data_IF_209376667772
#
_entry.id   IF_209376667772
#
_cell.length_a   1.000
_cell.length_b   1.000
_cell.length_c   1.000
_cell.angle_alpha   90.00
_cell.angle_beta   90.00
_cell.angle_gamma   90.00
#
_symmetry.space_group_name_H-M   'P 1'
#
loop_
_entity.id
_entity.type
_entity.pdbx_description
1 polymer ?
#
# COMPACT_ATOMS: atom_id res chain seq x y z
N UNK A 1 -2.65 1.17 -29.80
CA UNK A 1 -1.67 2.87 -30.12
C UNK A 1 -0.48 2.24 -29.43
N UNK A 2 0.42 2.80 -29.87
CA UNK A 2 2.06 2.21 -29.41
C UNK A 2 2.31 3.58 -28.86
N UNK A 3 4.06 2.38 -27.93
CA UNK A 3 4.59 3.65 -27.06
C UNK A 3 5.87 3.13 -27.18
N UNK A 4 7.03 3.86 -27.96
CA UNK A 4 8.19 3.64 -28.26
C UNK A 4 9.25 3.50 -26.85
N UNK A 5 10.02 2.73 -27.13
CA UNK A 5 11.08 2.85 -25.63
C UNK A 5 12.14 3.45 -26.61
N UNK A 6 12.53 4.70 -25.63
CA UNK A 6 13.63 5.62 -26.05
C UNK A 6 15.03 5.58 -25.75
N UNK A 7 15.49 4.09 -25.43
CA UNK A 7 16.65 3.39 -25.52
C UNK A 7 17.17 2.43 -26.71
N UNK A 8 15.69 1.89 -26.89
CA UNK A 8 15.70 0.22 -27.70
C UNK A 8 14.95 0.88 -28.95
N UNK A 9 14.40 1.95 -28.79
CA UNK A 9 13.47 2.11 -29.86
C UNK A 9 12.05 1.23 -30.47
N UNK A 10 11.77 -0.21 -29.40
CA UNK A 10 10.83 -0.90 -29.43
C UNK A 10 9.33 -0.58 -29.22
N UNK A 11 8.59 -0.84 -30.14
CA UNK A 11 7.24 -0.54 -30.07
C UNK A 11 6.71 -1.44 -29.20
N UNK A 12 5.78 -0.64 -28.05
CA UNK A 12 4.84 -1.67 -27.17
C UNK A 12 3.10 -1.52 -27.54
N UNK A 13 2.26 -1.96 -27.48
CA UNK A 13 1.03 -1.95 -27.64
C UNK A 13 0.67 -1.43 -26.67
N UNK A 14 -0.03 -0.22 -26.27
CA UNK A 14 -1.03 0.31 -25.19
C UNK A 14 -2.54 0.32 -25.95
N UNK A 15 -3.38 -0.14 -24.35
CA UNK A 15 -4.43 -0.68 -24.79
C UNK A 15 -5.45 0.52 -24.56
N UNK A 16 -5.94 0.64 -25.69
CA UNK A 16 -7.63 1.92 -24.98
C UNK A 16 -8.59 1.44 -24.33
N UNK A 17 -8.81 2.38 -22.84
CA UNK A 17 -10.56 2.14 -22.24
C UNK A 17 -11.12 3.40 -22.73
N UNK A 18 -12.58 2.97 -23.32
CA UNK A 18 -13.53 3.90 -23.68
C UNK A 18 -14.65 3.73 -23.04
N UNK A 19 -15.44 4.59 -21.98
CA UNK A 19 -16.24 4.97 -21.40
C UNK A 19 -17.24 6.05 -22.19
N UNK A 20 -18.18 5.56 -22.02
CA UNK A 20 -19.31 6.49 -23.25
C UNK A 20 -20.53 6.20 -22.35
N UNK A 21 -21.22 7.53 -21.87
CA UNK A 21 -22.27 7.80 -21.48
C UNK A 21 -24.00 7.84 -22.68
N UNK A 22 -24.73 7.14 -22.76
CA UNK A 22 -25.81 6.31 -23.60
C UNK A 22 -26.63 8.08 -24.15
N UNK A 23 -26.82 8.86 -22.89
CA UNK A 23 -27.79 10.52 -23.65
C UNK A 23 -26.71 11.00 -24.35
N UNK A 24 -25.86 11.67 -23.33
CA UNK A 24 -25.05 12.89 -23.98
C UNK A 24 -24.16 12.61 -25.01
N UNK A 25 -23.78 11.12 -25.03
CA UNK A 25 -21.85 10.39 -25.40
C UNK A 25 -20.85 11.36 -24.79
N UNK A 26 -21.20 11.70 -23.97
CA UNK A 26 -20.03 12.37 -23.11
C UNK A 26 -19.45 11.03 -22.46
N UNK A 27 -17.89 11.70 -23.28
CA UNK A 27 -16.75 10.37 -23.23
C UNK A 27 -15.58 10.72 -22.45
N UNK A 28 -15.00 9.48 -22.11
CA UNK A 28 -14.21 8.78 -21.18
C UNK A 28 -13.20 8.00 -22.01
N UNK A 29 -11.85 8.43 -22.31
CA UNK A 29 -10.86 7.57 -22.55
C UNK A 29 -9.17 7.24 -21.73
N UNK A 30 -8.33 6.39 -21.66
CA UNK A 30 -7.52 5.99 -20.86
C UNK A 30 -6.62 5.25 -21.59
N UNK A 31 -5.45 5.14 -21.67
CA UNK A 31 -4.49 4.24 -22.07
C UNK A 31 -3.33 3.49 -20.98
N UNK A 32 -3.54 2.27 -21.41
CA UNK A 32 -3.25 1.30 -20.26
C UNK A 32 -2.23 0.10 -21.20
N UNK A 33 -1.31 -0.46 -20.31
CA UNK A 33 -0.08 -0.94 -20.79
C UNK A 33 -0.56 -2.48 -21.22
N UNK A 34 -1.94 -2.81 -20.13
CA UNK A 34 -2.24 -4.19 -20.68
C UNK A 34 -3.70 -4.24 -20.27
N UNK A 35 -4.58 -5.27 -20.66
CA UNK A 35 -5.99 -5.61 -20.33
C UNK A 35 -5.96 -6.53 -18.94
N UNK A 36 -5.36 -6.75 -17.53
CA UNK A 36 -5.30 -6.66 -17.05
C UNK A 36 -6.23 -6.71 -15.86
N UNK A 37 -6.68 -7.41 -15.04
CA UNK A 37 -7.90 -6.66 -13.78
C UNK A 37 -7.80 -5.38 -13.08
N UNK A 38 -6.75 -5.45 -12.61
CA UNK A 38 -6.09 -4.10 -12.02
C UNK A 38 -6.56 -2.89 -12.83
N UNK A 39 -6.04 -2.73 -14.09
CA UNK A 39 -6.32 -1.50 -15.22
C UNK A 39 -7.49 -1.55 -15.09
N UNK A 40 -8.65 -2.65 -15.53
CA UNK A 40 -9.79 -2.70 -16.33
C UNK A 40 -10.39 -2.13 -14.48
N UNK A 41 -9.94 -2.38 -13.55
CA UNK A 41 -10.95 -1.66 -12.10
C UNK A 41 -10.41 -0.26 -12.17
N UNK A 42 -9.09 -0.05 -12.34
CA UNK A 42 -8.50 1.48 -12.11
C UNK A 42 -9.25 2.79 -13.13
N UNK A 43 -9.40 1.76 -14.59
CA UNK A 43 -10.38 2.24 -15.63
C UNK A 43 -11.72 3.18 -15.35
N UNK A 44 -12.66 1.85 -14.26
CA UNK A 44 -13.45 2.37 -14.07
C UNK A 44 -13.51 3.45 -13.09
N UNK A 45 -12.40 3.26 -11.93
CA UNK A 45 -12.81 4.38 -10.69
C UNK A 45 -12.30 5.61 -11.41
N UNK A 46 -11.42 6.03 -12.29
CA UNK A 46 -10.86 7.29 -13.28
C UNK A 46 -12.25 7.37 -14.03
N UNK A 47 -12.93 6.63 -14.77
CA UNK A 47 -14.08 7.05 -15.72
C UNK A 47 -15.33 7.59 -14.74
N UNK A 48 -15.49 6.86 -13.57
CA UNK A 48 -16.57 7.73 -12.54
C UNK A 48 -16.07 9.06 -12.06
N UNK A 49 -14.67 9.36 -11.74
CA UNK A 49 -14.24 10.29 -11.18
C UNK A 49 -14.43 11.46 -12.17
N UNK A 50 -14.37 11.15 -13.42
CA UNK A 50 -14.31 12.54 -14.59
C UNK A 50 -15.42 12.56 -14.85
N UNK A 51 -16.67 11.58 -14.60
CA UNK A 51 -18.27 11.97 -14.74
C UNK A 51 -18.36 12.73 -13.69
N UNK A 52 -17.74 12.85 -12.29
CA UNK A 52 -18.40 13.34 -11.03
C UNK A 52 -19.53 12.53 -10.44
N UNK A 53 -19.33 11.30 -10.59
CA UNK A 53 -20.90 10.58 -10.59
C UNK A 53 -20.92 9.52 -10.54
N UNK A 54 -21.98 8.61 -10.37
CA UNK A 54 -21.65 7.03 -11.25
C UNK A 54 -23.30 7.23 -11.88
N UNK A 55 -22.85 6.29 -12.49
CA UNK A 55 -24.34 5.53 -13.71
C UNK A 55 -24.97 4.44 -12.65
N UNK A 56 -26.59 4.25 -12.67
CA UNK A 56 -27.19 2.95 -12.36
C UNK A 56 -26.94 1.96 -12.41
N UNK A 57 -26.84 2.15 -14.19
CA UNK A 57 -26.06 0.87 -14.95
C UNK A 57 -24.64 0.99 -15.67
N UNK A 58 -24.07 0.40 -15.58
CA UNK A 58 -22.69 -0.28 -16.39
C UNK A 58 -23.00 -1.20 -17.62
N UNK A 59 -23.12 -1.19 -18.53
CA UNK A 59 -22.90 -1.77 -19.92
C UNK A 59 -21.53 -2.29 -20.12
N UNK A 60 -20.91 -3.08 -20.32
CA UNK A 60 -19.67 -3.81 -20.38
C UNK A 60 -19.39 -4.64 -21.35
N UNK A 61 -18.84 -5.02 -22.45
CA UNK A 61 -18.15 -5.75 -23.40
C UNK A 61 -17.67 -7.26 -22.59
N UNK A 62 -18.20 -8.27 -23.06
CA UNK A 62 -17.29 -9.84 -22.78
C UNK A 62 -15.94 -9.75 -22.21
N UNK A 63 -15.46 -8.85 -21.66
CA UNK A 63 -13.40 -9.20 -21.32
C UNK A 63 -14.40 -10.49 -20.50
N UNK A 64 -12.84 -10.91 -20.42
CA UNK A 64 -12.77 -12.37 -19.65
C UNK A 64 -12.21 -11.56 -18.23
N UNK A 65 -11.62 -10.41 -18.38
CA UNK A 65 -11.20 -9.62 -17.23
C UNK A 65 -12.55 -9.26 -16.28
N UNK A 66 -13.48 -9.06 -16.94
CA UNK A 66 -14.76 -8.90 -16.14
C UNK A 66 -16.17 -9.73 -15.95
N UNK A 67 -15.88 -10.78 -16.72
CA UNK A 67 -16.82 -11.97 -17.04
C UNK A 67 -15.97 -13.23 -16.63
N UNK A 68 -16.68 -13.84 -16.01
CA UNK A 68 -15.89 -15.33 -15.83
C UNK A 68 -16.65 -16.29 -16.96
N UNK A 69 -17.85 -16.21 -16.86
CA UNK A 69 -18.55 -17.47 -17.83
C UNK A 69 -20.02 -16.55 -18.15
N UNK A 70 -19.97 -16.42 -19.25
CA UNK A 70 -21.58 -15.85 -20.13
C UNK A 70 -22.41 -16.91 -20.17
N UNK A 71 -23.48 -17.23 -19.83
CA UNK A 71 -24.36 -17.95 -20.09
C UNK A 71 -25.51 -17.63 -20.50
N UNK A 72 -26.51 -17.92 -21.22
CA UNK A 72 -27.81 -17.83 -21.85
C UNK A 72 -28.72 -17.16 -21.59
N UNK A 73 -28.59 -17.16 -19.85
CA UNK A 73 -29.50 -17.02 -18.57
C UNK A 73 -28.82 -16.26 -17.47
N UNK A 74 -27.37 -16.28 -17.67
CA UNK A 74 -26.87 -15.73 -16.25
C UNK A 74 -25.26 -15.73 -16.53
N UNK A 75 -24.87 -14.37 -16.54
CA UNK A 75 -23.72 -13.72 -16.57
C UNK A 75 -22.35 -14.24 -15.01
N UNK A 76 -21.42 -14.87 -14.71
CA UNK A 76 -20.83 -15.02 -13.50
C UNK A 76 -19.72 -14.11 -13.54
N UNK A 77 -19.69 -12.92 -13.02
CA UNK A 77 -19.24 -11.64 -13.19
C UNK A 77 -18.07 -12.21 -11.96
N UNK A 78 -16.77 -11.57 -11.85
CA UNK A 78 -15.42 -11.69 -11.58
C UNK A 78 -15.91 -11.18 -10.30
N UNK A 79 -15.42 -11.60 -8.95
CA UNK A 79 -15.92 -11.04 -8.27
C UNK A 79 -15.00 -9.71 -7.57
N UNK A 80 -14.11 -9.37 -8.01
CA UNK A 80 -14.17 -8.42 -7.29
C UNK A 80 -14.15 -7.14 -8.47
N UNK A 81 -14.75 -7.50 -9.64
CA UNK A 81 -15.58 -6.35 -10.49
C UNK A 81 -17.09 -6.49 -9.79
N UNK A 82 -17.43 -7.35 -9.32
CA UNK A 82 -18.85 -7.30 -8.25
C UNK A 82 -19.04 -6.05 -7.56
N UNK A 83 -17.80 -6.65 -6.48
CA UNK A 83 -17.00 -5.53 -5.51
C UNK A 83 -17.32 -3.94 -6.10
N UNK A 84 -16.53 -3.85 -6.77
CA UNK A 84 -16.66 -2.28 -7.62
C UNK A 84 -18.20 -1.91 -7.96
N UNK A 85 -18.85 -2.90 -8.45
CA UNK A 85 -20.60 -2.64 -8.62
C UNK A 85 -20.92 -2.11 -7.55
N UNK A 86 -21.03 -2.76 -6.34
CA UNK A 86 -21.22 -2.73 -5.55
C UNK A 86 -21.34 -1.51 -3.97
N UNK A 87 -19.80 -1.18 -4.53
CA UNK A 87 -18.52 -0.14 -3.77
C UNK A 87 -19.69 1.48 -4.12
N UNK A 88 -19.79 1.26 -5.88
CA UNK A 88 -20.20 1.85 -6.34
C UNK A 88 -21.82 2.29 -6.44
N UNK A 89 -22.03 1.22 -5.85
CA UNK A 89 -23.89 0.99 -6.41
C UNK A 89 -24.41 1.44 -7.82
N UNK A 90 -24.01 0.34 -8.42
CA UNK A 90 -24.09 0.49 -9.89
C UNK A 90 -24.63 -1.12 -9.95
N UNK A 91 -25.58 -1.31 -10.65
CA UNK A 91 -25.70 -2.92 -11.81
C UNK A 91 -24.64 -2.84 -12.86
N UNK A 92 -24.00 -4.10 -12.77
CA UNK A 92 -23.27 -4.67 -14.08
C UNK A 92 -23.98 -5.31 -15.36
N UNK A 93 -24.71 -4.65 -16.51
CA UNK A 93 -24.90 -5.36 -17.09
C UNK A 93 -24.17 -6.14 -18.96
N UNK A 94 -23.66 -7.70 -18.51
CA UNK A 94 -22.56 -7.32 -19.24
C UNK A 94 -23.56 -8.02 -20.73
N UNK A 95 -22.74 -7.30 -21.90
CA UNK A 95 -23.02 -7.44 -23.60
C UNK A 95 -23.65 -9.35 -23.92
N UNK A 96 -25.11 -9.09 -24.58
CA UNK A 96 -25.20 -10.49 -24.89
C UNK A 96 -24.10 -11.03 -25.98
N UNK A 97 -23.53 -12.34 -25.93
CA UNK A 97 -23.29 -12.62 -27.52
C UNK A 97 -24.14 -12.22 -28.16
N UNK A 98 -23.44 -11.68 -29.42
CA UNK A 98 -24.29 -11.97 -30.96
C UNK A 98 -25.88 -11.23 -31.10
N UNK A 99 -26.20 -10.21 -29.72
CA UNK A 99 -27.08 -9.25 -29.51
C UNK A 99 -26.49 -7.84 -30.28
N UNK A 100 -25.96 -7.05 -31.42
CA UNK A 100 -25.92 -5.72 -31.73
C UNK A 100 -27.06 -4.77 -31.65
N UNK A 101 -28.75 -5.81 -31.35
CA UNK A 101 -29.46 -4.53 -31.10
C UNK A 101 -29.53 -3.75 -29.76
N UNK A 102 -29.29 -4.42 -28.69
CA UNK A 102 -29.23 -3.94 -27.75
C UNK A 102 -28.42 -2.58 -27.01
N UNK A 103 -27.73 -2.27 -28.06
CA UNK A 103 -26.37 -1.24 -28.15
C UNK A 103 -26.36 -0.43 -29.03
N UNK A 104 -27.21 -0.21 -29.69
CA UNK A 104 -27.40 1.09 -31.11
C UNK A 104 -26.48 2.54 -31.32
N UNK A 105 -26.95 2.98 -30.12
CA UNK A 105 -26.58 3.98 -29.92
C UNK A 105 -25.50 4.32 -29.00
N UNK A 106 -25.15 3.35 -28.19
CA UNK A 106 -23.60 3.29 -27.60
C UNK A 106 -22.28 2.49 -27.79
N UNK A 107 -22.92 1.66 -29.10
CA UNK A 107 -21.92 1.13 -30.38
C UNK A 107 -21.71 2.20 -31.25
N UNK A 108 -22.63 2.76 -31.55
CA UNK A 108 -22.22 3.79 -32.75
C UNK A 108 -21.20 5.27 -32.18
N UNK A 109 -21.80 5.23 -30.41
CA UNK A 109 -21.21 6.44 -29.80
C UNK A 109 -19.58 6.14 -29.70
N UNK A 110 -19.53 5.13 -29.06
CA UNK A 110 -18.01 4.18 -28.85
C UNK A 110 -17.18 4.31 -30.25
N UNK A 111 -17.68 3.48 -31.10
CA UNK A 111 -17.24 3.34 -32.42
C UNK A 111 -16.67 4.93 -32.97
N UNK A 112 -17.24 5.85 -32.51
CA UNK A 112 -16.82 7.24 -33.03
C UNK A 112 -15.77 7.91 -32.36
N UNK A 113 -16.16 7.91 -31.22
CA UNK A 113 -14.79 8.41 -29.71
C UNK A 113 -13.86 7.53 -30.20
N UNK A 114 -13.98 6.32 -30.36
CA UNK A 114 -12.24 5.67 -30.37
C UNK A 114 -11.81 6.14 -31.99
N UNK A 115 -12.70 5.85 -32.73
CA UNK A 115 -11.88 6.67 -34.27
C UNK A 115 -11.15 7.72 -34.11
N UNK A 116 -12.01 8.90 -33.57
CA UNK A 116 -11.32 9.98 -33.40
C UNK A 116 -10.25 10.05 -32.36
N UNK A 117 -10.52 9.26 -31.38
CA UNK A 117 -9.49 9.41 -30.60
C UNK A 117 -7.97 8.65 -31.47
N UNK A 118 -7.99 7.59 -31.45
CA UNK A 118 -7.27 7.23 -32.57
C UNK A 118 -6.30 7.61 -33.74
N UNK A 119 -7.47 8.52 -34.61
CA UNK A 119 -7.05 9.14 -35.69
C UNK A 119 -6.11 10.45 -34.82
N UNK A 120 -6.50 11.30 -34.03
CA UNK A 120 -5.86 12.68 -33.40
C UNK A 120 -4.18 11.85 -32.87
N UNK A 121 -3.92 10.82 -32.25
CA UNK A 121 -2.75 10.61 -31.79
C UNK A 121 -2.09 9.15 -32.91
N UNK A 122 -2.28 9.11 -34.19
CA UNK A 122 -1.64 8.48 -34.75
C UNK A 122 -0.75 8.60 -35.42
N UNK A 123 -0.31 9.53 -35.07
CA UNK A 123 1.18 10.53 -35.71
C UNK A 123 2.08 11.16 -35.11
N UNK A 124 2.04 10.61 -33.68
CA UNK A 124 1.93 10.82 -32.57
C UNK A 124 2.97 10.14 -32.00
N UNK A 125 4.63 10.50 -31.49
CA UNK A 125 5.05 9.42 -30.86
C UNK A 125 5.01 9.31 -29.72
N UNK A 126 5.26 8.48 -28.94
CA UNK A 126 5.09 8.40 -27.28
C UNK A 126 5.85 7.86 -26.87
N UNK A 127 6.86 8.53 -25.48
CA UNK A 127 7.38 7.42 -24.98
C UNK A 127 7.19 6.90 -23.73
N UNK A 128 6.22 7.71 -23.00
CA UNK A 128 5.51 7.34 -22.30
C UNK A 128 3.95 6.99 -21.73
N UNK A 129 3.64 6.45 -21.23
CA UNK A 129 2.26 5.79 -20.50
C UNK A 129 1.66 7.51 -20.08
N UNK A 130 2.10 8.41 -19.62
CA UNK A 130 2.05 9.68 -18.83
C UNK A 130 1.57 10.69 -20.42
N UNK A 131 2.64 10.42 -20.86
CA UNK A 131 2.26 11.75 -22.24
C UNK A 131 1.35 11.07 -22.94
N UNK A 132 1.38 10.08 -23.27
CA UNK A 132 0.36 9.13 -23.97
C UNK A 132 -1.40 9.70 -23.51
N UNK A 133 -1.37 9.38 -22.34
CA UNK A 133 -2.38 10.24 -21.68
C UNK A 133 -2.93 11.27 -21.03
N UNK A 134 -1.89 12.07 -21.44
CA UNK A 134 -2.08 13.35 -21.16
C UNK A 134 -2.85 14.11 -22.76
N UNK A 135 -2.23 14.02 -23.72
CA UNK A 135 -2.62 14.29 -25.24
C UNK A 135 -4.23 13.51 -25.00
N UNK A 136 -4.29 12.53 -24.51
CA UNK A 136 -5.81 11.58 -24.58
C UNK A 136 -6.47 12.45 -23.81
N UNK A 137 -6.54 13.37 -22.69
CA UNK A 137 -7.13 14.10 -21.80
C UNK A 137 -7.51 15.32 -22.61
N UNK A 138 -6.62 16.11 -23.04
CA UNK A 138 -6.27 16.93 -24.62
C UNK A 138 -7.41 17.08 -25.41
N UNK A 139 -7.56 15.25 -26.37
CA UNK A 139 -8.19 15.54 -27.39
C UNK A 139 -9.48 15.12 -26.96
N UNK A 140 -9.82 14.46 -25.79
CA UNK A 140 -10.91 14.25 -24.89
C UNK A 140 -12.37 15.69 -24.74
N UNK A 141 -11.55 16.31 -24.27
CA UNK A 141 -11.69 18.06 -24.05
C UNK A 141 -12.41 18.55 -25.13
N UNK A 142 -11.39 18.60 -26.66
CA UNK A 142 -11.90 18.56 -27.94
C UNK A 142 -13.00 17.84 -28.17
N UNK A 143 -13.22 16.77 -28.05
CA UNK A 143 -14.05 15.74 -28.77
C UNK A 143 -15.40 16.21 -27.98
N UNK A 144 -15.36 16.43 -26.60
CA UNK A 144 -16.93 16.32 -25.55
C UNK A 144 -16.74 18.09 -26.01
N UNK A 145 -16.30 18.80 -25.86
CA UNK A 145 -16.49 20.19 -26.44
C UNK A 145 -17.35 20.47 -27.90
N UNK A 146 -16.67 19.77 -28.89
CA UNK A 146 -17.64 19.95 -30.13
C UNK A 146 -18.60 19.99 -30.78
N UNK A 147 -19.39 20.93 -31.38
CA UNK A 147 -20.77 20.65 -31.49
C UNK A 147 -21.37 19.64 -32.52
N UNK A 148 -22.31 18.76 -31.91
CA UNK A 148 -22.93 18.21 -32.60
C UNK A 148 -23.34 18.24 -33.96
N UNK A 149 -23.50 17.45 -34.76
CA UNK A 149 -23.82 18.22 -36.84
C UNK A 149 -25.87 18.04 -36.67
N UNK A 150 -26.62 17.18 -35.69
CA UNK A 150 -27.62 16.76 -35.68
C UNK A 150 -28.46 17.21 -34.79
N UNK A 151 -28.00 18.06 -33.63
CA UNK A 151 -28.48 18.25 -32.33
C UNK A 151 -27.92 19.71 -32.13
N UNK A 152 -28.73 20.53 -31.76
CA UNK A 152 -27.83 21.41 -30.90
C UNK A 152 -27.50 21.57 -29.57
N UNK A 153 -26.35 21.90 -29.39
CA UNK A 153 -24.99 21.91 -28.29
C UNK A 153 -23.96 20.86 -28.14
N UNK A 154 -23.19 20.92 -27.46
CA UNK A 154 -22.04 19.72 -27.35
C UNK A 154 -22.37 18.61 -26.12
N UNK A 155 -21.33 17.47 -26.54
CA UNK A 155 -21.51 16.39 -25.65
C UNK A 155 -21.35 16.75 -23.89
N UNK A 156 -20.51 17.93 -23.78
CA UNK A 156 -20.12 18.13 -22.34
C UNK A 156 -21.42 19.62 -22.22
N UNK A 157 -22.28 19.95 -23.27
CA UNK A 157 -23.30 21.13 -22.67
C UNK A 157 -24.27 19.74 -22.52
N UNK A 158 -24.46 18.87 -22.82
CA UNK A 158 -25.78 18.26 -22.85
C UNK A 158 -25.86 17.30 -21.23
N UNK A 159 -23.87 17.14 -21.30
CA UNK A 159 -24.13 16.10 -20.02
C UNK A 159 -24.33 17.09 -18.82
N UNK A 160 -23.65 18.29 -18.77
CA UNK A 160 -23.80 18.98 -17.83
C UNK A 160 -25.38 19.33 -17.32
N UNK A 161 -26.39 19.94 -18.22
CA UNK A 161 -27.17 20.45 -18.25
C UNK A 161 -28.84 19.22 -17.99
N UNK A 162 -28.37 18.07 -18.40
CA UNK A 162 -29.46 17.02 -18.79
C UNK A 162 -29.31 15.07 -18.26
N UNK A 163 -27.88 15.08 -18.31
CA UNK A 163 -27.37 13.84 -17.58
C UNK A 163 -26.68 13.92 -16.42
N UNK A 164 -25.68 14.78 -16.00
CA UNK A 164 -24.77 15.07 -14.69
C UNK A 164 -26.27 14.19 -13.62
N UNK A 165 -27.09 15.67 -13.47
CA UNK A 165 -28.15 15.68 -12.15
C UNK A 165 -28.70 14.16 -11.54
N UNK A 166 -28.53 13.65 -13.04
CA UNK A 166 -29.68 11.81 -12.83
C UNK A 166 -28.23 10.65 -12.12
N UNK A 167 -27.15 11.89 -12.30
CA UNK A 167 -26.40 10.66 -11.72
C UNK A 167 -25.72 10.30 -10.10
N UNK A 168 -25.85 9.13 -9.50
CA UNK A 168 -25.26 8.98 -8.18
C UNK A 168 -23.84 9.98 -7.62
N UNK A 169 -24.25 10.27 -6.09
CA UNK A 169 -23.19 10.81 -5.89
C UNK A 169 -21.95 9.24 -5.68
N UNK A 170 -20.65 10.28 -6.09
CA UNK A 170 -19.22 9.29 -5.81
C UNK A 170 -19.20 9.19 -4.37
N UNK A 171 -18.88 7.87 -3.88
CA UNK A 171 -18.45 7.38 -2.44
C UNK A 171 -17.46 8.14 -2.16
N UNK A 172 -17.23 8.32 -0.85
CA UNK A 172 -16.26 8.81 -0.20
C UNK A 172 -15.05 8.44 -0.16
N UNK A 173 -15.04 7.61 -0.51
CA UNK A 173 -13.31 6.74 -0.40
C UNK A 173 -13.54 6.18 -2.10
N UNK A 174 -12.58 6.13 -2.83
CA UNK A 174 -11.95 5.32 -4.19
C UNK A 174 -12.54 3.85 -3.80
N UNK A 175 -12.97 3.24 -4.95
CA UNK A 175 -12.68 1.80 -4.52
C UNK A 175 -11.45 1.26 -4.53
N UNK A 176 -10.54 0.39 -3.99
CA UNK A 176 -9.43 -0.36 -3.71
C UNK A 176 -9.39 -1.53 -4.81
N UNK A 177 -8.77 -1.83 -5.79
CA UNK A 177 -8.13 -3.25 -5.46
C UNK A 177 -8.10 -4.30 -4.57
N UNK A 178 -8.92 -5.15 -4.57
CA UNK A 178 -8.38 -6.22 -3.81
C UNK A 178 -8.10 -7.86 -4.66
N UNK A 179 -6.98 -8.61 -3.69
CA UNK A 179 -7.10 -9.42 -3.98
C UNK A 179 -7.20 -10.55 -2.95
N UNK A 180 -7.88 -11.62 -3.78
CA UNK A 180 -8.69 -13.05 -2.84
C UNK A 180 -7.81 -13.75 -2.70
N UNK A 181 -7.14 -14.19 -1.73
CA UNK A 181 -6.98 -15.57 -1.56
C UNK A 181 -7.72 -16.66 -0.34
N UNK A 182 -7.55 -17.76 -0.88
CA UNK A 182 -7.49 -18.56 0.43
C UNK A 182 -6.66 -19.06 1.14
N UNK A 183 -6.88 -19.05 2.62
CA UNK A 183 -5.25 -19.84 3.16
C UNK A 183 -6.28 -20.85 4.72
N UNK A 184 -5.36 -21.74 4.85
CA UNK A 184 -5.73 -22.47 5.92
C UNK A 184 -5.05 -21.74 6.66
N UNK A 185 -5.81 -21.60 8.51
CA UNK A 185 -4.75 -20.96 9.91
C UNK A 185 -4.13 -22.05 9.96
N UNK A 186 -2.52 -22.27 10.21
CA UNK A 186 -1.89 -23.77 10.83
C UNK A 186 -1.95 -23.14 12.86
N UNK A 187 -1.55 -24.42 12.76
CA UNK A 187 -1.20 -23.93 14.59
C UNK A 187 -0.65 -22.44 15.45
N UNK A 188 0.37 -22.05 14.29
CA UNK A 188 0.71 -20.78 15.24
C UNK A 188 0.05 -19.51 14.81
N UNK A 189 -1.21 -19.67 14.35
CA UNK A 189 -2.24 -19.13 14.39
C UNK A 189 -1.99 -17.65 13.27
N UNK A 190 -1.03 -17.76 12.52
CA UNK A 190 -0.76 -16.87 11.17
C UNK A 190 -1.06 -17.35 9.98
N UNK A 191 -1.74 -16.78 9.11
CA UNK A 191 -1.30 -16.91 8.10
C UNK A 191 -0.47 -16.30 6.86
N UNK A 192 0.26 -16.68 5.90
CA UNK A 192 1.07 -15.94 5.72
C UNK A 192 1.27 -15.47 3.90
N UNK A 193 1.19 -14.17 4.01
CA UNK A 193 1.43 -13.15 2.47
C UNK A 193 2.51 -12.53 2.37
N UNK A 194 3.05 -12.54 1.07
CA UNK A 194 4.50 -12.16 0.40
C UNK A 194 5.49 -12.28 1.70
N UNK A 195 5.88 -13.55 2.36
CA UNK A 195 6.27 -14.31 3.49
C UNK A 195 6.53 -13.10 4.77
N UNK A 196 5.53 -12.66 4.85
CA UNK A 196 5.30 -11.90 6.26
C UNK A 196 3.38 -13.08 6.63
N UNK A 197 3.62 -12.37 8.14
CA UNK A 197 2.62 -13.11 8.53
C UNK A 197 2.21 -12.48 9.07
N UNK A 198 0.67 -12.90 9.51
CA UNK A 198 -0.95 -11.89 9.98
C UNK A 198 -1.30 -13.15 10.63
N UNK A 199 -1.78 -12.74 11.57
CA UNK A 199 -2.57 -13.90 12.91
C UNK A 199 -3.94 -13.58 12.76
N UNK A 200 -4.24 -14.63 13.26
CA UNK A 200 -5.91 -15.09 13.12
C UNK A 200 -6.32 -15.55 14.18
N UNK A 201 -7.47 -14.83 14.91
CA UNK A 201 -8.45 -15.78 16.07
C UNK A 201 -7.69 -17.05 16.08
N UNK A 202 -7.10 -17.35 17.08
CA UNK A 202 -6.55 -19.24 17.31
C UNK A 202 -7.91 -19.79 17.54
N UNK A 203 -8.90 -20.13 17.26
CA UNK A 203 -10.29 -20.22 17.54
C UNK A 203 -10.60 -21.14 16.20
N UNK A 204 -9.96 -20.44 15.08
CA UNK A 204 -10.00 -20.08 13.44
C UNK A 204 -8.70 -21.88 13.36
N UNK A 205 -8.00 -21.88 14.28
CA UNK A 205 -6.85 -23.14 13.67
C UNK A 205 -7.39 -24.35 12.81
N UNK A 206 -6.47 -24.59 11.97
CA UNK A 206 -6.65 -25.33 10.44
C UNK A 206 -8.55 -25.25 9.48
N UNK A 207 -8.97 -24.31 10.01
CA UNK A 207 -10.44 -23.99 9.20
C UNK A 207 -9.42 -22.86 7.79
N UNK A 208 -10.39 -22.84 6.64
CA UNK A 208 -10.09 -22.35 5.42
C UNK A 208 -10.49 -21.13 5.94
N UNK A 209 -9.86 -19.92 5.49
CA UNK A 209 -10.03 -18.64 5.78
C UNK A 209 -9.69 -17.74 4.48
N UNK A 210 -10.68 -16.48 3.93
CA UNK A 210 -10.44 -16.24 3.01
C UNK A 210 -9.71 -14.45 3.02
N UNK A 211 -9.18 -14.71 2.26
CA UNK A 211 -7.84 -13.29 3.03
C UNK A 211 -8.20 -11.85 1.61
N UNK A 212 -8.55 -10.89 2.12
CA UNK A 212 -8.61 -10.28 0.91
C UNK A 212 -7.63 -9.17 1.30
N UNK A 213 -6.63 -9.13 0.40
CA UNK A 213 -5.22 -8.67 0.12
C UNK A 213 -5.82 -6.64 -0.41
N UNK A 214 -5.37 -5.95 -0.15
CA UNK A 214 -5.35 -4.38 -0.25
C UNK A 214 -4.15 -4.09 -0.85
N UNK A 215 -3.63 -2.72 -0.96
CA UNK A 215 -2.49 -2.30 -0.86
C UNK A 215 -1.70 -1.66 0.43
N UNK A 216 -3.15 -1.16 1.46
CA UNK A 216 -2.84 -0.91 2.70
C UNK A 216 -3.08 -2.15 3.91
N UNK A 217 -4.04 -3.03 3.71
CA UNK A 217 -4.26 -3.83 4.25
C UNK A 217 -4.56 -5.15 4.01
N UNK A 218 -4.28 -6.34 5.39
CA UNK A 218 -5.03 -7.61 5.16
C UNK A 218 -6.30 -7.83 5.76
N UNK A 219 -7.29 -8.09 5.11
CA UNK A 219 -8.88 -8.57 5.51
C UNK A 219 -8.78 -9.55 5.49
N UNK A 220 -9.30 -10.63 7.25
CA UNK A 220 -9.63 -12.06 7.00
C UNK A 220 -10.86 -12.25 7.42
N UNK A 221 -11.50 -12.83 6.38
CA UNK A 221 -12.98 -13.33 6.50
C UNK A 221 -12.81 -15.17 6.85
N UNK A 222 -13.93 -15.61 7.38
CA UNK A 222 -14.43 -16.79 7.44
C UNK A 222 -15.89 -16.93 7.27
N UNK A 223 -16.39 -17.26 6.67
CA UNK A 223 -18.10 -17.34 6.27
C UNK A 223 -18.32 -16.30 5.36
N UNK A 224 -17.81 -15.36 5.12
CA UNK A 224 -18.44 -13.72 5.06
C UNK A 224 -18.31 -13.23 6.08
N UNK A 225 -17.65 -13.49 6.97
CA UNK A 225 -17.58 -12.53 8.41
C UNK A 225 -16.34 -12.48 8.80
N UNK A 226 -15.83 -10.74 8.36
CA UNK A 226 -14.61 -10.15 8.96
C UNK A 226 -14.20 -10.76 10.60
N UNK A 227 -13.10 -11.78 10.53
CA UNK A 227 -12.40 -11.88 12.04
C UNK A 227 -11.77 -10.69 12.23
N UNK A 228 -11.23 -10.02 11.54
CA UNK A 228 -9.66 -9.59 11.51
C UNK A 228 -8.85 -8.34 10.60
N UNK A 229 -8.31 -7.56 10.83
CA UNK A 229 -7.80 -7.01 9.77
C UNK A 229 -6.30 -6.52 10.14
N UNK A 230 -5.15 -6.32 9.14
CA UNK A 230 -4.03 -6.17 9.37
C UNK A 230 -3.21 -4.62 8.67
N UNK A 231 -2.71 -4.15 8.94
CA UNK A 231 -2.16 -2.60 8.11
C UNK A 231 -1.09 -4.28 7.22
N UNK A 232 -1.28 -3.89 6.03
CA UNK A 232 -0.34 -4.92 5.15
C UNK A 232 1.13 -4.14 5.28
N UNK A 233 2.00 -5.30 5.85
CA UNK A 233 3.97 -5.43 5.92
C UNK A 233 4.38 -5.01 5.17
N UNK A 234 5.21 -4.47 4.67
CA UNK A 234 6.24 -4.89 3.80
C UNK A 234 8.01 -4.07 4.32
N UNK A 235 8.36 -4.47 3.47
CA UNK A 235 10.25 -4.59 4.02
C UNK A 235 10.56 -6.13 3.95
N UNK A 236 11.54 -6.01 5.41
CA UNK A 236 12.05 -7.38 5.04
C UNK A 236 10.92 -8.77 5.70
N UNK A 237 11.73 -9.95 4.93
CA UNK A 237 10.81 -11.16 4.79
C UNK A 237 10.94 -11.40 6.31
N UNK A 238 9.86 -12.52 6.71
CA UNK A 238 9.46 -12.78 8.24
C UNK A 238 9.16 -12.05 9.34
N UNK A 239 8.67 -10.65 8.65
CA UNK A 239 7.85 -10.05 10.14
C UNK A 239 6.56 -10.05 10.09
N UNK A 240 6.24 -10.36 11.46
CA UNK A 240 4.73 -10.76 12.26
C UNK A 240 3.76 -9.45 12.58
N UNK A 241 2.30 -9.56 11.87
CA UNK A 241 1.48 -8.85 12.67
C UNK A 241 0.81 -9.93 13.55
N UNK A 242 1.07 -9.11 14.85
CA UNK A 242 -0.04 -10.36 15.17
C UNK A 242 -0.52 -9.64 16.69
N UNK A 243 -1.77 -9.50 16.42
CA UNK A 243 -3.06 -9.00 17.32
C UNK A 243 -2.68 -10.11 19.11
N UNK A 244 -2.84 -9.41 20.05
CA UNK A 244 -2.87 -10.10 21.55
C UNK A 244 -4.32 -11.09 21.48
N UNK A 245 -5.06 -10.29 21.44
CA UNK A 245 -6.10 -11.20 21.51
C UNK A 245 -6.23 -12.36 20.76
N UNK A 246 -5.35 -12.60 19.12
CA UNK A 246 -5.76 -13.80 18.74
C UNK A 246 -5.13 -14.77 19.38
N UNK A 247 -4.56 -15.01 20.33
CA UNK A 247 -3.43 -15.97 21.31
C UNK A 247 -4.43 -16.50 22.33
N UNK A 248 -4.70 -17.86 22.36
CA UNK A 248 -4.95 -18.42 23.18
C UNK A 248 -4.26 -18.22 24.71
N UNK A 249 -5.21 -18.80 25.82
CA UNK A 249 -5.12 -18.08 26.76
C UNK A 249 -4.05 -18.20 27.93
N UNK A 250 -3.27 -19.56 27.79
CA UNK A 250 -2.28 -20.61 27.82
C UNK A 250 -1.24 -19.27 27.52
N UNK A 251 -1.11 -18.87 26.24
CA UNK A 251 0.17 -18.45 25.45
C UNK A 251 0.33 -17.17 26.20
N UNK A 252 -1.09 -16.04 25.98
CA UNK A 252 -0.93 -14.80 26.76
C UNK A 252 -0.36 -15.03 28.32
N UNK A 253 -0.92 -16.06 28.85
CA UNK A 253 -0.22 -16.13 30.33
C UNK A 253 1.01 -16.36 30.59
N UNK A 254 1.30 -17.36 29.29
CA UNK A 254 3.04 -17.38 29.18
C UNK A 254 3.99 -16.33 29.02
N UNK A 255 3.48 -15.35 28.41
CA UNK A 255 3.87 -14.20 27.29
C UNK A 255 3.97 -12.80 28.85
N UNK A 256 2.98 -13.22 30.11
CA UNK A 256 2.91 -11.85 30.39
C UNK A 256 3.72 -12.43 31.60
N UNK A 257 3.92 -13.78 31.86
CA UNK A 257 5.15 -14.38 33.24
C UNK A 257 6.08 -14.20 32.52
N UNK A 258 6.42 -14.06 31.39
CA UNK A 258 8.05 -13.78 30.74
C UNK A 258 8.44 -12.70 30.95
N UNK A 259 7.60 -11.59 30.48
CA UNK A 259 7.57 -9.96 30.73
C UNK A 259 8.16 -9.96 32.42
N UNK A 260 7.12 -10.53 33.47
CA UNK A 260 7.19 -9.98 34.93
C UNK A 260 8.21 -10.74 35.03
N UNK A 261 8.96 -11.59 34.48
CA UNK A 261 9.90 -13.02 35.09
C UNK A 261 11.27 -12.13 35.11
N UNK A 262 11.24 -11.17 33.73
CA UNK A 262 12.60 -10.01 33.08
C UNK A 262 12.59 -9.25 33.88
N UNK A 263 11.53 -8.20 34.12
CA UNK A 263 11.70 -7.13 35.06
C UNK A 263 11.97 -7.76 36.45
N UNK A 264 11.11 -9.11 37.25
CA UNK A 264 11.66 -9.09 38.81
C UNK A 264 13.33 -9.71 38.73
N UNK A 265 13.72 -10.61 36.93
CA UNK A 265 15.15 -11.00 37.67
C UNK A 265 15.79 -9.47 37.05
N UNK A 266 15.50 -8.39 36.71
CA UNK A 266 16.39 -7.08 36.52
C UNK A 266 16.10 -6.14 38.08
N UNK A 267 15.08 -6.56 38.95
CA UNK A 267 15.08 -5.49 40.25
C UNK A 267 16.42 -6.73 41.16
N UNK A 268 16.19 -7.62 40.63
CA UNK A 268 17.14 -8.37 41.60
C UNK A 268 18.93 -8.42 41.74
N UNK A 269 18.63 -7.23 40.18
CA UNK A 269 20.42 -7.19 39.63
C UNK A 269 20.26 -5.44 40.32
N UNK A 270 19.58 -4.58 39.85
CA UNK A 270 18.98 -3.30 40.39
C UNK A 270 18.62 -2.81 39.74
N UNK A 271 18.25 -1.54 40.23
CA UNK A 271 16.97 -0.79 39.87
C UNK A 271 17.62 0.39 38.24
N UNK A 272 18.42 0.37 37.87
CA UNK A 272 18.89 0.34 36.75
C UNK A 272 18.55 -0.27 35.33
N UNK A 273 18.90 -0.98 36.18
CA UNK A 273 18.80 -2.81 34.88
C UNK A 273 17.18 -2.78 35.07
N UNK A 274 16.61 -2.82 36.22
CA UNK A 274 15.27 -2.87 35.99
C UNK A 274 14.52 -1.79 35.04
N UNK A 275 14.87 -0.55 35.56
CA UNK A 275 14.04 0.43 34.56
C UNK A 275 14.66 0.19 33.20
N UNK A 276 15.64 -0.28 32.53
CA UNK A 276 16.03 -0.23 31.28
C UNK A 276 15.73 -1.22 30.42
N UNK A 277 15.55 -3.11 31.61
CA UNK A 277 14.55 -3.97 30.50
C UNK A 277 13.22 -3.44 30.74
N UNK A 278 12.64 -2.76 31.41
CA UNK A 278 10.94 -1.53 31.17
C UNK A 278 11.23 -1.04 30.04
N UNK A 279 12.03 -0.13 29.65
CA UNK A 279 11.91 0.32 28.68
C UNK A 279 12.58 -0.26 27.23
N UNK A 280 13.37 -0.69 27.08
CA UNK A 280 13.68 -2.04 26.00
C UNK A 280 12.36 -2.87 25.37
N UNK A 281 11.63 -3.63 26.81
CA UNK A 281 10.16 -4.12 26.55
C UNK A 281 9.18 -2.94 25.83
N UNK A 282 9.16 -1.86 26.66
CA UNK A 282 8.59 -0.60 25.54
C UNK A 282 8.74 0.08 24.34
N UNK A 283 9.78 -0.04 24.44
CA UNK A 283 10.48 0.19 23.17
C UNK A 283 9.55 -0.84 21.81
N UNK A 284 9.36 -1.89 22.38
CA UNK A 284 9.31 -2.97 20.92
C UNK A 284 6.90 -2.51 20.92
N UNK A 285 6.87 -2.57 19.71
CA UNK A 285 5.30 -2.86 19.72
C UNK A 285 4.55 -4.29 20.12
N UNK A 286 5.62 -4.88 20.23
CA UNK A 286 5.33 -6.12 20.31
C UNK A 286 6.53 -6.87 21.49
N UNK A 287 6.04 -6.81 22.91
CA UNK A 287 7.19 -7.19 23.94
C UNK A 287 7.76 -8.63 23.40
N UNK A 288 7.47 -9.64 22.70
CA UNK A 288 8.24 -10.81 22.72
C UNK A 288 9.83 -10.59 21.96
N UNK A 289 9.49 -9.24 21.32
CA UNK A 289 10.19 -9.25 20.43
C UNK A 289 11.67 -8.71 21.07
N UNK A 290 11.33 -7.96 22.26
CA UNK A 290 12.04 -7.52 23.20
C UNK A 290 13.12 -8.81 24.08
N UNK A 291 12.74 -9.94 24.01
CA UNK A 291 12.52 -10.81 25.01
C UNK A 291 14.24 -11.35 24.62
N UNK A 292 14.80 -11.31 23.76
CA UNK A 292 16.27 -11.67 23.16
C UNK A 292 16.96 -10.99 23.22
N UNK A 293 16.65 -9.85 23.37
CA UNK A 293 17.16 -8.88 23.96
C UNK A 293 17.49 -8.62 25.68
N UNK A 294 16.56 -8.55 26.44
CA UNK A 294 16.68 -8.46 27.69
C UNK A 294 17.26 -9.74 28.42
N UNK A 295 17.13 -11.27 27.53
CA UNK A 295 17.96 -12.27 27.57
C UNK A 295 19.28 -12.07 27.74
N UNK A 296 19.36 -11.39 26.50
CA UNK A 296 20.82 -11.37 26.23
C UNK A 296 21.71 -10.28 27.49
N UNK A 297 21.03 -8.81 27.69
CA UNK A 297 21.18 -7.65 28.88
C UNK A 297 21.38 -8.64 30.02
N UNK A 298 20.41 -9.13 30.39
CA UNK A 298 20.42 -10.33 32.08
C UNK A 298 21.33 -10.71 32.02
N UNK A 299 21.95 -11.63 30.91
CA UNK A 299 23.12 -12.51 31.15
C UNK A 299 24.98 -11.85 31.21
N UNK A 300 24.49 -10.82 31.47
CA UNK A 300 25.90 -9.81 31.29
C UNK A 300 26.20 -9.56 32.85
N UNK A 301 25.08 -10.03 33.83
CA UNK A 301 25.61 -10.42 35.40
C UNK A 301 26.61 -11.51 35.20
N UNK A 302 26.32 -12.43 34.37
CA UNK A 302 26.89 -13.50 34.92
C UNK A 302 28.49 -13.87 33.95
N UNK A 303 28.64 -12.70 33.01
CA UNK A 303 29.69 -12.46 32.36
C UNK A 303 30.69 -11.44 32.81
N UNK A 304 30.08 -10.37 33.12
CA UNK A 304 30.97 -8.83 33.82
C UNK A 304 31.01 -8.59 35.23
N UNK A 305 29.81 -9.15 35.91
CA UNK A 305 29.40 -9.20 37.40
C UNK A 305 27.88 -8.18 37.28
N UNK A 306 27.04 -8.27 38.49
CA UNK A 306 25.72 -7.86 38.70
C UNK A 306 26.73 -5.96 38.61
N UNK A 307 27.43 -5.91 39.53
CA UNK A 307 27.32 -4.39 39.78
C UNK A 307 28.12 -3.81 39.05
N UNK A 308 28.54 -4.45 37.70
CA UNK A 308 29.04 -3.57 36.05
C UNK A 308 28.19 -3.21 35.33
N UNK A 309 27.11 -4.60 34.96
CA UNK A 309 25.34 -4.32 34.27
C UNK A 309 24.92 -3.34 34.84
N UNK A 310 24.82 -3.33 36.48
CA UNK A 310 24.43 -1.86 36.81
C UNK A 310 24.89 -0.53 36.67
N UNK A 311 26.06 -0.51 37.14
CA UNK A 311 26.89 0.84 36.67
C UNK A 311 26.49 0.85 35.14
N UNK A 312 26.40 -0.18 33.88
CA UNK A 312 26.63 0.56 32.60
C UNK A 312 25.33 0.62 32.50
N UNK A 313 24.06 0.21 33.02
CA UNK A 313 22.68 0.21 33.13
C UNK A 313 22.36 1.83 33.24
N UNK A 314 22.79 1.92 34.67
CA UNK A 314 23.33 3.50 34.99
C UNK A 314 23.52 4.56 34.55
N UNK A 315 24.67 4.31 33.40
CA UNK A 315 25.66 5.07 32.54
C UNK A 315 24.61 5.41 31.48
N UNK A 316 24.30 4.18 30.87
CA UNK A 316 23.58 4.72 29.57
C UNK A 316 21.98 5.30 29.68
N UNK A 317 21.29 5.02 30.68
CA UNK A 317 20.30 6.01 30.97
C UNK A 317 20.73 7.40 31.24
N UNK A 318 22.05 7.32 31.67
CA UNK A 318 22.54 9.68 31.55
C UNK A 318 22.00 9.77 29.90
N UNK A 319 22.85 8.93 28.82
CA UNK A 319 22.95 9.22 27.62
C UNK A 319 21.33 9.31 26.86
N UNK A 320 20.39 8.31 27.56
CA UNK A 320 18.82 7.93 26.64
C UNK A 320 18.16 7.53 27.35
N UNK A 321 17.11 8.11 27.24
CA UNK A 321 15.94 7.74 28.65
C UNK A 321 15.51 5.98 27.42
N UNK A 322 16.14 5.52 26.62
CA UNK A 322 15.84 4.31 25.83
C UNK A 322 16.91 3.51 25.63
N UNK A 323 17.90 2.99 26.24
CA UNK A 323 18.96 2.26 25.81
C UNK A 323 19.14 0.96 25.49
N UNK A 324 19.70 1.25 24.35
CA UNK A 324 19.77 -0.58 23.43
C UNK A 324 20.27 -1.11 24.20
N UNK A 325 20.23 -2.85 24.42
CA UNK A 325 21.03 -3.63 24.24
C UNK A 325 22.51 -4.00 23.34
N UNK A 326 22.58 -2.81 22.70
CA UNK A 326 24.13 -3.29 21.98
C UNK A 326 25.11 -1.21 22.68
N UNK A 327 23.87 -0.56 22.81
CA UNK A 327 24.54 0.53 24.04
C UNK A 327 25.28 0.26 25.20
N UNK A 328 24.30 -0.93 25.99
CA UNK A 328 24.96 -1.51 27.05
C UNK A 328 26.19 -2.55 26.57
N UNK A 329 25.93 -3.23 25.88
CA UNK A 329 27.05 -4.44 25.84
C UNK A 329 28.86 -3.08 25.11
N UNK A 330 28.07 -2.17 24.07
CA UNK A 330 29.34 -1.24 23.98
C UNK A 330 30.04 -0.65 25.53
N UNK A 331 29.35 -0.43 26.28
CA UNK A 331 29.68 0.19 27.40
C UNK A 331 30.86 -0.86 28.47
N UNK A 332 30.06 -2.06 28.58
CA UNK A 332 30.66 -3.00 29.12
C UNK A 332 31.91 -3.47 28.61
N UNK A 333 32.12 -3.63 27.05
CA UNK A 333 33.47 -3.93 26.29
C UNK A 333 34.09 -3.05 26.51
N UNK A 334 33.82 -1.65 26.24
CA UNK A 334 34.59 -0.69 26.68
C UNK A 334 35.21 0.10 27.90
N UNK A 335 34.89 -1.22 29.35
CA UNK A 335 35.45 -0.41 30.07
C UNK A 335 34.80 0.65 30.99
N UNK A 336 33.49 1.35 30.16
CA UNK A 336 33.17 2.71 30.34
C UNK A 336 32.08 2.75 32.03
N UNK A 337 31.54 1.56 32.32
CA UNK A 337 31.27 1.55 33.60
C UNK A 337 31.66 1.55 34.37
N UNK A 338 33.40 1.49 34.72
CA UNK A 338 34.16 1.59 35.51
C UNK A 338 34.83 3.15 35.93
N UNK A 339 34.26 3.72 35.21
CA UNK A 339 34.45 5.39 35.10
C UNK A 339 33.57 5.74 35.88
N UNK A 340 33.57 6.95 36.55
CA UNK A 340 32.20 7.70 37.49
C UNK A 340 31.92 8.67 37.08
N UNK A 341 30.47 8.75 36.92
CA UNK A 341 29.60 9.79 35.83
C UNK A 341 29.89 10.77 36.03
N UNK A 342 30.56 11.18 35.33
CA UNK A 342 31.08 13.06 35.60
C UNK A 342 30.08 13.73 35.75
N UNK A 343 30.18 14.19 36.62
CA UNK A 343 29.05 15.33 37.13
C UNK A 343 28.63 16.17 35.85
N UNK A 344 27.57 16.43 35.52
CA UNK A 344 26.62 17.07 33.97
C UNK A 344 27.71 18.23 34.27
N UNK A 345 28.27 17.77 32.58
CA UNK A 345 28.37 18.38 31.84
C UNK A 345 27.39 19.33 31.27
N UNK A 346 27.36 20.49 32.05
CA UNK A 346 26.96 22.08 31.97
C UNK A 346 27.07 21.93 30.00
N UNK A 347 25.68 22.02 29.46
CA UNK A 347 25.85 22.39 27.88
C UNK A 347 26.70 23.22 27.63
N UNK A 348 27.65 22.99 27.07
CA UNK A 348 28.49 23.94 26.43
C UNK A 348 27.86 24.65 25.66
N UNK A 349 28.05 26.23 25.82
CA UNK A 349 27.89 27.24 24.90
C UNK A 349 27.80 27.19 23.41
N UNK A 350 26.71 26.78 22.64
CA UNK A 350 26.78 26.78 21.23
C UNK A 350 27.56 27.91 20.50
N UNK A 351 28.59 28.04 19.25
CA UNK A 351 29.78 28.63 18.56
C UNK A 351 30.95 29.47 18.90
N UNK A 352 31.53 28.77 19.16
CA UNK A 352 32.78 29.18 18.41
C UNK A 352 33.42 28.13 17.36
N UNK A 353 33.83 28.79 16.15
CA UNK A 353 34.32 28.29 15.20
C UNK A 353 35.83 27.54 15.33
N UNK A 354 35.45 26.29 15.18
CA UNK A 354 36.17 25.15 14.90
C UNK A 354 37.33 25.99 13.95
N UNK A 355 38.27 26.30 14.57
CA UNK A 355 40.00 26.97 14.17
C UNK A 355 41.02 25.58 13.28
N UNK A 356 40.50 24.40 13.35
CA UNK A 356 41.05 23.06 13.48
C UNK A 356 40.46 21.70 12.14
N UNK A 357 39.19 22.69 11.58
CA UNK A 357 38.58 21.90 10.63
C UNK A 357 38.85 22.20 9.37
N UNK A 358 39.38 21.32 8.73
CA UNK A 358 40.15 20.99 7.50
C UNK A 358 38.45 20.50 6.68
N UNK A 359 38.04 21.63 6.24
CA UNK A 359 37.31 21.78 5.27
C UNK A 359 37.85 21.67 3.71
N UNK A 360 38.02 20.27 3.23
CA UNK A 360 38.48 20.78 1.57
C UNK A 360 37.71 21.19 1.08
N UNK A 361 37.40 22.60 0.24
CA UNK A 361 37.10 23.69 -0.56
C UNK A 361 36.49 23.00 -1.77
N UNK A 362 35.73 23.54 -2.32
CA UNK A 362 35.43 22.92 -3.74
C UNK A 362 36.30 23.14 -5.24
N UNK A 363 37.26 23.82 -4.46
CA UNK A 363 38.72 23.75 -5.50
C UNK A 363 39.61 22.32 -5.49
N UNK A 364 39.57 21.50 -4.53
CA UNK A 364 39.90 20.04 -3.95
C UNK A 364 39.46 18.91 -5.30
N UNK A 365 38.01 19.16 -5.56
CA UNK A 365 37.76 18.55 -6.31
C UNK A 365 37.53 18.85 -7.80
N UNK A 366 38.03 19.55 -8.14
CA UNK A 366 38.23 20.49 -9.61
C UNK A 366 39.70 19.37 -9.94
N UNK A 367 39.66 18.29 -10.70
CA UNK A 367 40.53 17.70 -11.22
C UNK A 367 41.25 18.53 -12.35
N UNK A 368 42.17 19.34 -12.20
CA UNK A 368 43.42 19.92 -13.04
C UNK A 368 43.52 19.36 -14.32
N UNK A 369 42.72 18.75 -15.49
CA UNK A 369 43.88 18.72 -16.78
C UNK A 369 45.12 20.15 -16.77
N UNK A 370 45.66 19.65 -17.16
CA UNK A 370 46.88 20.62 -17.48
C UNK A 370 48.64 19.53 -17.56
N UNK A 371 48.97 19.12 -18.70
CA UNK A 371 50.21 19.10 -19.15
C UNK A 371 50.14 18.10 -19.93
N UNK A 372 50.77 18.32 -20.57
CA UNK A 372 51.27 18.00 -22.05
C UNK A 372 50.40 17.38 -23.15
#
# INVERSE_FOLDING_TARGET
>A
MTLSDSETGEDSIAYLFVGVLAYSQYTYAEAFLNMGQENWISAHVNMFQHFRGVTRILVCDNLKTGVIQVDKYSAKLNKTYQELAEHYNTAILPARISAPKDKPNAEGALGLATRWITAAVRNKKFFTLQDQNQELRFRLKEINSRPFQKREGSRLQVFLHEEKPFLAPLPSTPYELAQWKEAIVPFNYHISHDKMQYSVPHEYIRQTVEVKITKHTIDIFYENLRLCSHARLYGHSGQYSTTPAHMPEDHQSYLQRDANRFAEWAKKIGPHTETTVKSILASYKIEQQGYRSCMGLLKFADKYSIERLENACRRALCYTPNPSYKSIKNILVTGQDKLEPDSVVEKAPSSESNKYGYSRGASYYKGGKEHE
#
